data_IF_555556000273
#
_entry.id   IF_555556000273
#
_cell.length_a   1.000
_cell.length_b   1.000
_cell.length_c   1.000
_cell.angle_alpha   90.00
_cell.angle_beta   90.00
_cell.angle_gamma   90.00
#
_symmetry.space_group_name_H-M   'P 1'
#
loop_
_entity.id
_entity.type
_entity.pdbx_description
1 polymer ?
#
# COMPACT_ATOMS: atom_id res chain seq x y z
N UNK A 1 -10.72 9.06 -6.96
CA UNK A 1 -10.08 7.99 -6.99
C UNK A 1 -10.18 6.52 -7.75
N UNK A 2 -9.59 5.77 -7.94
CA UNK A 2 -9.55 4.32 -9.46
C UNK A 2 -9.72 3.22 -7.88
N UNK A 3 -10.57 2.23 -8.04
CA UNK A 3 -10.60 0.77 -7.51
C UNK A 3 -10.49 -0.29 -8.88
N UNK A 4 -9.47 -0.72 -8.55
CA UNK A 4 -9.63 -2.61 -9.89
C UNK A 4 -10.12 -3.30 -8.82
N UNK A 5 -10.97 -4.07 -9.26
CA UNK A 5 -11.88 -5.19 -8.89
C UNK A 5 -10.92 -6.49 -9.55
N UNK A 6 -10.40 -7.18 -8.44
CA UNK A 6 -10.13 -8.46 -8.92
C UNK A 6 -10.45 -9.90 -9.40
N UNK A 7 -12.02 -9.38 -8.92
CA UNK A 7 -12.98 -10.75 -9.01
C UNK A 7 -12.81 -10.93 -10.25
N UNK A 8 -13.02 -10.14 -11.63
CA UNK A 8 -13.29 -10.25 -12.45
C UNK A 8 -12.18 -10.53 -13.79
N UNK A 9 -12.22 -11.15 -14.84
CA UNK A 9 -11.37 -11.37 -15.86
C UNK A 9 -11.50 -10.73 -17.25
N UNK A 10 -11.08 -9.78 -17.80
CA UNK A 10 -9.62 -8.87 -17.50
C UNK A 10 -10.13 -8.31 -15.64
N UNK A 11 -9.59 -7.73 -15.02
CA UNK A 11 -9.84 -7.02 -13.91
C UNK A 11 -10.35 -5.64 -14.08
N UNK A 12 -11.10 -5.30 -13.44
CA UNK A 12 -12.21 -4.05 -14.13
C UNK A 12 -11.77 -3.21 -12.89
N UNK A 13 -11.25 -1.36 -14.13
CA UNK A 13 -11.05 -0.32 -12.98
C UNK A 13 -12.22 0.67 -13.50
N UNK A 14 -12.61 1.36 -12.16
CA UNK A 14 -13.84 2.02 -11.90
C UNK A 14 -13.41 3.13 -11.37
N UNK A 15 -14.61 4.27 -11.10
CA UNK A 15 -14.48 5.14 -10.11
C UNK A 15 -14.47 4.44 -9.10
N UNK A 16 -13.88 4.97 -7.77
CA UNK A 16 -14.19 4.88 -6.56
C UNK A 16 -15.50 5.48 -5.84
N UNK A 17 -17.10 4.92 -5.25
CA UNK A 17 -17.47 5.72 -4.13
C UNK A 17 -17.22 6.30 -3.75
N UNK A 18 -18.02 7.38 -3.11
CA UNK A 18 -17.37 8.68 -2.15
C UNK A 18 -16.76 8.13 -0.55
N UNK A 19 -17.79 7.32 -0.18
CA UNK A 19 -17.39 6.75 1.02
C UNK A 19 -15.52 5.92 1.08
N UNK A 20 -15.33 5.16 -0.19
CA UNK A 20 -14.18 4.66 -0.24
C UNK A 20 -13.20 6.12 -0.05
N UNK A 21 -13.46 7.03 -0.84
CA UNK A 21 -12.35 8.22 -0.85
C UNK A 21 -12.07 8.84 0.66
N UNK A 22 -13.32 8.75 0.99
CA UNK A 22 -13.10 9.36 2.66
C UNK A 22 -12.25 8.08 3.61
N UNK A 23 -12.51 6.99 3.62
CA UNK A 23 -11.87 5.92 3.95
C UNK A 23 -10.21 5.76 3.74
N UNK A 24 -9.66 5.76 2.76
CA UNK A 24 -8.54 6.18 1.96
C UNK A 24 -7.60 7.43 2.42
N UNK A 25 -8.46 8.71 2.95
CA UNK A 25 -7.26 9.34 3.11
C UNK A 25 -7.52 9.16 4.66
N UNK A 26 -8.19 9.15 5.20
CA UNK A 26 -8.18 8.92 6.68
C UNK A 26 -7.16 7.98 6.92
N UNK A 27 -7.03 6.85 6.25
CA UNK A 27 -6.10 5.94 6.44
C UNK A 27 -4.60 6.58 5.93
N UNK A 28 -4.36 6.98 4.92
CA UNK A 28 -3.62 7.98 4.50
C UNK A 28 -2.82 8.86 5.29
N UNK A 29 -3.80 9.41 5.87
CA UNK A 29 -3.18 11.05 6.95
C UNK A 29 -2.55 10.18 8.12
N UNK A 30 -3.42 9.20 8.94
CA UNK A 30 -2.75 8.40 9.97
C UNK A 30 -1.13 7.92 10.00
N UNK A 31 -1.26 6.99 8.03
CA UNK A 31 0.02 6.34 7.59
C UNK A 31 0.98 7.51 7.36
N UNK A 32 1.09 8.15 7.31
CA UNK A 32 1.50 9.70 7.54
C UNK A 32 2.57 10.26 8.40
N UNK A 33 1.20 10.21 9.31
CA UNK A 33 1.81 10.38 10.75
C UNK A 33 2.64 9.41 11.59
N UNK A 34 2.25 8.50 11.55
CA UNK A 34 2.81 7.29 12.16
C UNK A 34 4.57 7.19 11.28
N UNK A 35 4.61 7.48 9.78
CA UNK A 35 5.88 7.44 9.00
C UNK A 35 7.13 8.78 9.77
N UNK A 36 6.26 9.53 9.42
CA UNK A 36 6.64 10.85 9.96
C UNK A 36 7.63 10.52 11.56
N UNK A 37 6.43 10.08 12.66
CA UNK A 37 7.04 10.15 14.07
C UNK A 37 8.41 8.63 14.02
N UNK A 38 8.37 7.79 13.09
CA UNK A 38 8.87 6.98 12.86
C UNK A 38 10.43 6.61 12.38
N UNK A 39 10.58 8.34 11.56
CA UNK A 39 11.91 8.03 10.64
C UNK A 39 12.26 7.55 9.38
N UNK A 40 13.24 8.35 8.90
CA UNK A 40 13.92 7.60 7.74
C UNK A 40 14.61 6.33 8.08
N UNK A 41 14.66 4.92 7.20
CA UNK A 41 15.20 4.65 7.40
C UNK A 41 14.81 3.13 8.75
N UNK A 42 13.22 3.71 9.17
CA UNK A 42 12.87 2.99 10.67
C UNK A 42 12.44 1.28 9.96
N UNK A 43 12.52 1.16 8.66
CA UNK A 43 12.14 -0.40 8.32
C UNK A 43 13.34 -0.91 8.05
N UNK A 44 14.34 -0.53 7.80
CA UNK A 44 16.00 -1.35 8.28
C UNK A 44 16.15 -1.41 9.47
N UNK A 45 15.51 -0.49 10.45
CA UNK A 45 16.42 -0.72 11.17
C UNK A 45 15.28 -1.44 12.14
N UNK A 46 14.36 -2.22 11.44
CA UNK A 46 13.29 -3.42 12.55
C UNK A 46 12.44 -2.58 13.15
N UNK A 47 11.75 -1.37 12.86
CA UNK A 47 10.93 -0.88 14.06
C UNK A 47 9.42 -0.68 13.02
N UNK A 48 9.71 -0.51 11.73
CA UNK A 48 8.72 -0.37 10.94
C UNK A 48 8.17 -1.85 10.26
N UNK A 49 6.87 -2.20 10.17
CA UNK A 49 6.70 -3.05 9.30
C UNK A 49 5.21 -2.94 8.70
N UNK A 50 5.44 -2.79 7.57
CA UNK A 50 4.51 -2.44 6.77
C UNK A 50 3.67 -3.67 6.39
N UNK A 51 2.43 -3.54 6.61
CA UNK A 51 0.97 -4.90 5.92
C UNK A 51 1.00 -4.94 4.51
N UNK A 52 2.03 -4.78 3.90
CA UNK A 52 1.68 -5.30 2.43
C UNK A 52 0.59 -6.68 1.61
N UNK A 53 -0.48 -6.15 1.10
CA UNK A 53 -0.95 -6.72 0.65
C UNK A 53 -0.33 -7.40 -0.82
N UNK A 54 0.37 -9.32 -0.53
CA UNK A 54 0.56 -9.41 -1.45
C UNK A 54 -0.05 -10.78 -2.76
N UNK A 55 -0.47 -10.23 -3.96
CA UNK A 55 -0.47 -10.98 -4.99
C UNK A 55 -0.17 -11.49 -6.19
N UNK A 56 1.03 -12.28 -5.86
CA UNK A 56 1.83 -12.47 -6.97
C UNK A 56 1.60 -12.35 -8.64
N UNK A 57 0.73 -13.72 -8.62
CA UNK A 57 -0.21 -14.56 -9.79
C UNK A 57 -1.13 -12.95 -11.03
N UNK A 58 -1.73 -11.83 -9.61
CA UNK A 58 -2.30 -10.63 -10.32
C UNK A 58 -1.02 -9.21 -10.31
N UNK A 59 -0.36 -9.73 -10.28
CA UNK A 59 1.32 -8.79 -9.97
C UNK A 59 0.52 -7.44 -8.78
N UNK A 60 0.11 -8.10 -7.65
CA UNK A 60 -0.78 -6.93 -6.79
C UNK A 60 0.55 -6.76 -5.87
N UNK A 61 0.88 -5.94 -5.17
CA UNK A 61 2.06 -5.49 -4.07
C UNK A 61 3.40 -5.47 -4.15
N UNK A 62 3.94 -6.38 -5.31
CA UNK A 62 5.19 -6.95 -6.24
C UNK A 62 6.40 -5.71 -5.74
N UNK A 63 5.99 -4.70 -6.76
CA UNK A 63 6.97 -3.41 -6.53
C UNK A 63 7.02 -2.95 -5.23
N UNK A 64 6.24 -2.97 -4.57
CA UNK A 64 6.49 -2.56 -3.21
C UNK A 64 7.17 -3.14 -2.14
N UNK A 65 7.18 -4.42 -1.90
CA UNK A 65 8.04 -5.50 -1.68
C UNK A 65 9.38 -5.03 -2.40
N UNK A 66 9.62 -4.78 -3.35
CA UNK A 66 10.87 -4.97 -3.73
C UNK A 66 11.29 -3.81 -3.30
N UNK A 67 10.46 -2.62 -3.30
CA UNK A 67 11.66 -0.90 -2.69
C UNK A 67 11.64 -1.28 -1.23
N UNK A 68 11.40 -2.23 -0.24
CA UNK A 68 11.35 -2.34 0.68
C UNK A 68 12.84 -3.54 0.63
N UNK A 69 12.59 -4.21 -0.03
CA UNK A 69 14.06 -4.94 -0.07
C UNK A 69 14.54 -4.34 -0.31
N UNK A 70 14.93 -3.10 -1.31
CA UNK A 70 15.92 -2.91 -1.26
C UNK A 70 16.78 -1.72 -0.60
N UNK A 71 16.24 -1.82 0.65
CA UNK A 71 16.62 -0.91 2.02
C UNK A 71 17.34 -1.91 2.75
N UNK A 72 17.72 -3.11 2.50
CA UNK A 72 18.50 -4.33 3.60
C UNK A 72 19.47 -4.49 2.58
N UNK A 73 19.90 -4.47 1.51
CA UNK A 73 20.88 -4.56 0.51
C UNK A 73 21.93 -3.68 0.49
#
# INVERSE_FOLDING_TARGET
MRIIDYSTVPATDSACEPEHETLVQEFRDEYLEIMHSMGDGSFAAGLLFPAIPLWIEKGVGLDVVQKYLAQLI
#
